data_IF_695106331129
#
_entry.id   IF_695106331129
#
_cell.length_a   1.000
_cell.length_b   1.000
_cell.length_c   1.000
_cell.angle_alpha   90.00
_cell.angle_beta   90.00
_cell.angle_gamma   90.00
#
_symmetry.space_group_name_H-M   'P 1'
#
loop_
_entity.id
_entity.type
_entity.pdbx_description
1 polymer ?
#
# COMPACT_ATOMS: atom_id res chain seq x y z
N UNK A 1 -10.25 7.70 -16.64
CA UNK A 1 -9.27 6.73 -17.66
C UNK A 1 -7.97 7.05 -16.06
N UNK A 2 -7.33 5.60 -15.86
CA UNK A 2 -6.08 5.45 -15.51
C UNK A 2 -5.08 5.58 -16.86
N UNK A 3 -4.55 6.14 -17.01
CA UNK A 3 -3.25 7.02 -17.68
C UNK A 3 -2.22 5.64 -18.22
N UNK A 4 -2.45 5.12 -17.63
CA UNK A 4 -1.11 3.67 -17.50
C UNK A 4 0.34 4.48 -17.25
N UNK A 5 0.22 5.71 -16.59
CA UNK A 5 1.33 6.32 -16.30
C UNK A 5 1.77 5.54 -14.62
N UNK A 6 2.86 5.84 -14.55
CA UNK A 6 3.39 5.87 -12.77
C UNK A 6 3.05 6.52 -12.00
N UNK A 7 2.42 6.51 -10.98
CA UNK A 7 2.08 7.80 -9.91
C UNK A 7 3.02 7.22 -8.46
N UNK A 8 3.58 8.94 -8.50
CA UNK A 8 4.52 8.87 -7.40
C UNK A 8 3.72 9.89 -6.16
N UNK A 9 3.83 9.43 -4.99
CA UNK A 9 3.56 10.23 -3.81
C UNK A 9 4.93 9.85 -2.74
N UNK A 10 4.84 11.14 -1.89
CA UNK A 10 5.73 11.67 -1.21
C UNK A 10 5.23 11.89 0.46
N UNK A 11 5.83 11.18 1.49
CA UNK A 11 5.33 11.55 2.88
C UNK A 11 6.85 12.56 3.70
N UNK A 12 6.91 13.41 3.74
CA UNK A 12 7.89 14.22 4.27
C UNK A 12 8.32 14.32 5.37
N UNK A 13 7.31 13.49 6.71
CA UNK A 13 7.93 13.11 7.95
C UNK A 13 8.29 11.83 7.90
N UNK A 14 9.05 11.37 9.04
CA UNK A 14 9.90 10.19 9.49
C UNK A 14 8.38 8.87 9.01
N UNK A 15 8.72 8.04 8.56
CA UNK A 15 8.10 6.65 8.56
C UNK A 15 8.24 5.98 8.98
N UNK A 16 7.71 5.56 10.80
CA UNK A 16 8.43 4.79 11.63
C UNK A 16 6.74 3.39 11.66
N UNK A 17 5.85 3.56 11.41
CA UNK A 17 5.35 2.44 11.07
C UNK A 17 4.03 2.56 9.70
N UNK A 18 4.07 1.43 9.15
CA UNK A 18 3.46 1.16 7.82
C UNK A 18 2.59 0.47 7.93
N UNK A 19 1.33 0.43 7.72
CA UNK A 19 0.30 -0.35 7.57
C UNK A 19 -0.27 -0.26 5.80
N UNK A 20 0.19 -0.96 5.08
CA UNK A 20 -0.44 -1.48 3.66
C UNK A 20 -1.53 -2.27 3.73
N UNK A 21 -2.65 -2.02 3.33
CA UNK A 21 -3.66 -3.07 2.88
C UNK A 21 -3.84 -3.07 1.52
N UNK A 22 -4.23 -4.27 0.60
CA UNK A 22 -4.23 -4.47 -0.91
C UNK A 22 -5.00 -5.12 -0.85
N UNK A 23 -6.05 -4.74 -1.88
CA UNK A 23 -6.82 -5.36 -2.28
C UNK A 23 -7.00 -5.49 -3.88
N UNK A 24 -8.04 -6.42 -4.72
CA UNK A 24 -8.41 -6.25 -5.58
C UNK A 24 -8.43 -5.49 -6.97
N UNK A 25 -8.83 -3.79 -5.91
CA UNK A 25 -8.58 -2.89 -7.08
C UNK A 25 -7.76 -1.85 -6.67
N UNK A 26 -7.21 -1.88 -5.52
CA UNK A 26 -6.77 -0.30 -4.60
C UNK A 26 -6.07 -0.94 -3.30
N UNK A 27 -5.01 -0.08 -3.39
CA UNK A 27 -4.09 -0.02 -2.59
C UNK A 27 -4.15 1.67 -1.32
N UNK A 28 -4.47 1.03 -0.05
CA UNK A 28 -3.72 1.82 0.43
C UNK A 28 -2.86 2.08 1.69
N UNK A 29 -2.48 3.05 1.78
CA UNK A 29 -0.81 2.94 2.38
C UNK A 29 -1.33 4.17 4.17
N UNK A 30 -1.21 3.52 4.78
CA UNK A 30 -1.01 4.00 6.37
C UNK A 30 0.32 4.60 7.06
N UNK A 31 0.57 5.81 7.05
CA UNK A 31 1.25 5.60 7.94
C UNK A 31 1.39 6.53 8.99
N UNK A 32 2.51 6.18 10.25
CA UNK A 32 2.65 6.62 11.45
C UNK A 32 1.16 6.47 12.23
N UNK A 33 0.35 5.19 12.33
CA UNK A 33 -1.15 5.00 12.95
C UNK A 33 -1.81 6.04 12.20
N UNK A 34 -1.72 6.53 11.03
CA UNK A 34 -2.92 7.37 10.26
C UNK A 34 -2.34 8.89 10.29
N UNK A 35 -1.00 9.26 10.87
CA UNK A 35 -0.67 10.68 10.46
C UNK A 35 -0.99 10.94 8.68
N UNK A 36 -0.78 9.75 8.19
CA UNK A 36 -0.58 10.10 6.25
C UNK A 36 -1.45 8.85 6.14
N UNK A 37 -2.04 9.01 5.35
CA UNK A 37 -2.71 7.96 4.51
C UNK A 37 -2.67 8.31 2.88
N UNK A 38 -2.14 7.05 2.33
CA UNK A 38 -2.27 7.00 0.58
C UNK A 38 -3.07 6.27 0.07
N UNK A 39 -4.02 6.31 -0.80
CA UNK A 39 -5.05 6.09 -1.23
C UNK A 39 -5.05 5.86 -2.78
N UNK A 40 -4.95 4.73 -3.59
CA UNK A 40 -4.86 5.06 -5.14
C UNK A 40 -5.81 3.67 -5.41
N UNK A 41 -6.50 3.86 -6.46
CA UNK A 41 -6.67 2.39 -7.86
C UNK A 41 -5.45 2.03 -8.49
N UNK A 42 -5.85 0.34 -8.42
CA UNK A 42 -4.62 0.20 -9.38
C UNK A 42 -5.00 -1.41 -9.70
N UNK A 43 -4.73 -1.88 -10.95
CA UNK A 43 -5.78 -3.13 -11.42
C UNK A 43 -4.16 -4.41 -11.37
N UNK A 44 -3.68 -4.62 -10.63
CA UNK A 44 -1.92 -5.78 -11.06
C UNK A 44 -2.85 -6.81 -11.59
N UNK A 45 -2.03 -6.96 -12.89
CA UNK A 45 -1.27 -8.84 -13.01
C UNK A 45 -1.25 -9.55 -12.03
N UNK A 46 -2.11 -10.70 -11.46
CA UNK A 46 -1.54 -11.48 -10.60
C UNK A 46 -0.58 -13.14 -11.19
N UNK A 47 0.31 -13.35 -9.91
CA UNK A 47 -0.01 -12.65 -8.70
C UNK A 47 1.04 -11.22 -8.34
N UNK A 48 0.44 -10.15 -7.28
CA UNK A 48 0.69 -9.22 -7.46
C UNK A 48 2.29 -9.15 -6.70
N UNK A 49 3.08 -8.07 -6.71
CA UNK A 49 4.09 -8.52 -5.72
C UNK A 49 4.17 -6.41 -5.46
N UNK A 50 4.63 -6.50 -3.64
CA UNK A 50 5.03 -5.57 -2.86
C UNK A 50 6.20 -5.19 -2.65
N UNK A 51 7.08 -4.33 -3.32
CA UNK A 51 8.26 -4.37 -3.16
C UNK A 51 8.90 -2.93 -1.93
N UNK A 52 9.50 -3.15 -1.32
CA UNK A 52 10.07 -2.27 -0.51
C UNK A 52 11.47 -2.06 -0.35
N UNK A 53 12.28 -0.75 -0.80
CA UNK A 53 13.59 -0.39 -0.58
C UNK A 53 13.91 0.47 0.39
N UNK A 54 15.23 0.50 0.71
CA UNK A 54 15.70 1.36 1.68
C UNK A 54 16.90 1.14 2.44
N UNK A 55 17.49 1.96 3.48
CA UNK A 55 18.72 1.24 4.21
C UNK A 55 18.26 0.99 5.47
N UNK A 56 16.88 0.59 5.71
CA UNK A 56 16.81 0.55 7.70
C UNK A 56 16.07 -0.99 7.19
N UNK A 57 16.32 -1.24 8.68
CA UNK A 57 15.61 -2.28 9.11
C UNK A 57 14.28 -2.86 8.88
N UNK A 58 13.65 -3.85 9.04
CA UNK A 58 12.60 -3.44 8.07
C UNK A 58 11.72 -4.84 9.02
N UNK A 59 10.69 -4.78 10.27
CA UNK A 59 10.08 -5.76 10.76
C UNK A 59 8.50 -6.19 10.22
N UNK A 60 8.53 -6.76 9.06
CA UNK A 60 7.42 -7.01 8.12
C UNK A 60 6.62 -8.31 8.95
N UNK A 61 5.36 -8.52 9.11
CA UNK A 61 4.17 -8.78 9.18
C UNK A 61 2.94 -8.91 7.92
N UNK A 62 2.78 -9.85 7.35
CA UNK A 62 2.06 -10.00 6.41
C UNK A 62 0.46 -11.22 6.87
N UNK A 63 -0.61 -10.80 6.02
CA UNK A 63 -1.63 -11.42 6.69
C UNK A 63 -2.68 -11.83 4.89
N UNK A 64 -3.14 -12.65 4.71
CA UNK A 64 -3.72 -12.60 3.64
C UNK A 64 -4.90 -11.95 3.92
N UNK A 65 -5.50 -11.15 3.86
CA UNK A 65 -6.95 -10.86 3.29
C UNK A 65 -8.07 -11.68 3.18
N UNK A 66 -8.54 -12.50 3.62
CA UNK A 66 -10.33 -12.97 3.55
C UNK A 66 -11.18 -11.83 2.74
N UNK A 67 -11.74 -12.76 1.19
CA UNK A 67 -13.09 -11.72 0.63
C UNK A 67 -13.44 -11.49 2.00
N UNK A 68 -13.94 -10.45 2.19
CA UNK A 68 -15.50 -9.62 2.62
C UNK A 68 -16.51 -9.31 1.83
N UNK A 69 -17.72 -9.50 1.76
CA UNK A 69 -18.87 -9.24 1.38
C UNK A 69 -19.12 -8.40 1.98
N UNK A 70 -19.28 -6.78 1.65
CA UNK A 70 -19.85 -5.53 1.97
C UNK A 70 -21.34 -5.92 0.96
N UNK A 71 -22.45 -5.92 1.42
CA UNK A 71 -23.33 -5.66 0.43
C UNK A 71 -23.51 -4.13 0.46
#
# INVERSE_FOLDING_TARGET
>A
LVSGQWTYRYWTGAARRLQILCDHSSVEIFINDGEGVMSSRYFPDHPAMLTLRGRAELQARYWSLRRCMVE
#
